data_IF_978480138979
#
_entry.id   IF_978480138979
#
_cell.length_a   1.000
_cell.length_b   1.000
_cell.length_c   1.000
_cell.angle_alpha   90.00
_cell.angle_beta   90.00
_cell.angle_gamma   90.00
#
_symmetry.space_group_name_H-M   'P 1'
#
loop_
_entity.id
_entity.type
_entity.pdbx_description
1 polymer ?
#
# COMPACT_ATOMS: atom_id res chain seq x y z
N UNK A 1 -11.22 -27.62 -9.34
CA UNK A 1 -11.62 -25.86 -9.49
C UNK A 1 -10.65 -24.89 -8.85
N UNK A 2 -10.32 -24.21 -9.80
CA UNK A 2 -9.47 -23.01 -9.89
C UNK A 2 -9.71 -21.95 -8.38
N UNK A 3 -9.00 -21.26 -7.85
CA UNK A 3 -9.17 -20.77 -6.30
C UNK A 3 -9.01 -19.21 -7.74
N UNK A 4 -9.82 -18.08 -7.29
CA UNK A 4 -9.58 -16.82 -7.39
C UNK A 4 -9.37 -15.82 -6.77
N UNK A 5 -8.78 -15.08 -7.04
CA UNK A 5 -8.33 -13.65 -5.40
C UNK A 5 -8.66 -12.20 -6.04
N UNK A 6 -9.68 -11.72 -5.23
CA UNK A 6 -9.78 -10.26 -5.60
C UNK A 6 -8.81 -9.17 -5.28
N UNK A 7 -8.47 -8.10 -6.17
CA UNK A 7 -6.85 -8.02 -6.16
C UNK A 7 -8.08 -6.28 -6.06
N UNK A 8 -7.87 -5.64 -5.15
CA UNK A 8 -7.88 -4.02 -4.90
C UNK A 8 -6.84 -3.40 -4.72
N UNK A 9 -6.96 -1.82 -5.48
CA UNK A 9 -6.22 -0.90 -5.80
C UNK A 9 -6.55 0.18 -5.21
N UNK A 10 -5.60 1.11 -4.05
CA UNK A 10 -6.38 2.60 -4.00
C UNK A 10 -5.28 3.56 -5.16
N UNK A 11 -6.25 4.26 -5.63
CA UNK A 11 -5.75 5.42 -6.54
C UNK A 11 -6.10 6.69 -5.74
N UNK A 12 -5.08 7.61 -5.68
CA UNK A 12 -5.22 8.89 -4.68
C UNK A 12 -4.18 9.95 -6.31
N UNK A 13 -4.78 11.67 -5.95
CA UNK A 13 -4.10 12.58 -6.75
C UNK A 13 -2.84 13.30 -5.78
N UNK A 14 -1.56 13.23 -6.19
CA UNK A 14 -0.76 13.37 -4.93
C UNK A 14 -0.83 15.23 -5.63
N UNK A 15 -0.09 15.39 -4.15
CA UNK A 15 -0.55 16.98 -3.76
C UNK A 15 0.60 17.71 -3.74
N UNK A 16 1.55 17.57 -3.76
CA UNK A 16 3.09 18.01 -4.16
C UNK A 16 4.07 16.93 -4.01
N UNK A 17 5.60 17.05 -4.32
CA UNK A 17 6.19 16.16 -4.74
C UNK A 17 6.41 15.38 -2.96
N UNK A 18 6.55 14.24 -3.62
CA UNK A 18 7.00 13.10 -2.38
C UNK A 18 7.70 13.50 -0.62
N UNK A 19 9.15 14.25 -1.55
CA UNK A 19 9.69 15.17 -0.35
C UNK A 19 9.46 16.05 0.43
N UNK A 20 7.93 16.71 0.32
CA UNK A 20 7.25 17.92 0.28
C UNK A 20 6.98 17.42 2.10
N UNK A 21 7.05 18.59 2.70
CA UNK A 21 6.31 18.32 4.16
C UNK A 21 5.09 17.89 4.43
N UNK A 22 4.18 18.52 3.39
CA UNK A 22 2.97 18.06 3.40
C UNK A 22 2.34 16.53 3.16
N UNK A 23 3.70 15.56 2.14
CA UNK A 23 3.33 14.58 1.73
C UNK A 23 3.90 13.37 2.81
N UNK A 24 4.61 13.92 4.10
CA UNK A 24 5.49 13.09 4.72
C UNK A 24 4.63 12.32 5.70
N UNK A 25 3.49 12.77 6.05
CA UNK A 25 2.21 11.69 7.10
C UNK A 25 1.94 10.53 6.52
N UNK A 26 2.01 10.92 4.65
CA UNK A 26 1.40 9.49 3.89
C UNK A 26 2.88 8.57 3.58
N UNK A 27 3.84 9.46 3.19
CA UNK A 27 4.58 8.83 2.78
C UNK A 27 5.38 7.84 4.25
N UNK A 28 5.39 8.33 5.44
CA UNK A 28 5.53 7.87 6.91
C UNK A 28 5.36 6.42 7.39
N UNK A 29 3.97 6.49 6.88
CA UNK A 29 3.10 5.78 6.77
C UNK A 29 2.56 3.65 6.13
N UNK A 30 3.44 3.95 4.65
CA UNK A 30 3.42 3.43 4.03
C UNK A 30 3.82 1.73 4.91
N UNK A 31 5.08 1.71 5.47
CA UNK A 31 5.30 0.63 5.21
C UNK A 31 4.85 0.32 7.36
N UNK A 32 4.04 0.74 7.76
CA UNK A 32 3.12 0.59 8.78
C UNK A 32 1.59 -0.14 8.16
N UNK A 33 1.03 0.32 7.42
CA UNK A 33 0.11 -0.02 6.62
C UNK A 33 0.41 -1.64 5.53
N UNK A 34 1.49 -1.72 5.15
CA UNK A 34 2.03 -2.88 4.58
C UNK A 34 2.21 -3.98 5.66
N UNK A 35 2.63 -3.55 6.99
CA UNK A 35 3.16 -4.68 7.64
C UNK A 35 1.60 -4.92 8.04
N UNK A 36 0.81 -3.78 8.20
CA UNK A 36 -0.97 -4.45 8.95
C UNK A 36 -1.55 -5.52 7.91
N UNK A 37 -1.64 -5.00 6.38
CA UNK A 37 -1.61 -6.09 5.48
C UNK A 37 -1.15 -7.29 5.63
N UNK A 38 0.28 -7.49 5.54
CA UNK A 38 0.90 -8.47 5.51
C UNK A 38 0.52 -9.76 6.72
N UNK A 39 0.13 -9.17 7.98
CA UNK A 39 -0.75 -9.71 8.93
C UNK A 39 -1.94 -10.07 9.07
N UNK A 40 -2.65 -9.13 8.42
CA UNK A 40 -4.28 -9.58 8.06
C UNK A 40 -4.48 -10.66 7.60
N UNK A 41 -5.91 -11.58 8.26
CA UNK A 41 -6.40 -13.03 8.05
C UNK A 41 -6.94 -12.73 6.71
N UNK A 42 -6.78 -13.51 5.60
CA UNK A 42 -6.96 -13.69 4.41
C UNK A 42 -6.36 -13.08 3.26
N UNK A 43 -5.35 -11.91 3.89
CA UNK A 43 -4.43 -11.12 3.10
C UNK A 43 -3.85 -12.15 2.15
N UNK A 44 -3.07 -12.30 0.94
CA UNK A 44 -2.72 -13.20 0.32
C UNK A 44 -1.76 -12.43 -0.50
N UNK A 45 -1.58 -11.47 -0.80
CA UNK A 45 -0.42 -10.91 -1.44
C UNK A 45 -0.47 -9.13 -1.72
N UNK A 46 0.10 -8.59 -1.79
CA UNK A 46 0.42 -6.82 -2.21
C UNK A 46 1.60 -6.85 -3.44
N UNK A 47 1.68 -5.96 -4.49
CA UNK A 47 2.44 -5.58 -4.93
C UNK A 47 3.77 -4.72 -3.71
N UNK A 48 5.04 -5.37 -4.48
CA UNK A 48 6.02 -4.57 -4.07
C UNK A 48 7.02 -4.33 -4.93
N UNK A 49 7.35 -3.22 -4.92
CA UNK A 49 8.24 -2.34 -5.81
C UNK A 49 10.09 -2.24 -5.53
N UNK A 50 11.06 -2.74 -6.33
CA UNK A 50 12.07 -2.46 -5.85
C UNK A 50 11.98 -0.55 -5.17
N UNK A 51 13.27 -0.65 -4.06
CA UNK A 51 13.48 0.81 -3.44
C UNK A 51 14.30 1.32 -4.20
#
# INVERSE_FOLDING_TARGET
MTTLHIAQINIARIKAPLDDPIMAGFVNRLDEINTLADKSPGFVWRLQTPE
#
